data_IF_585162597389
#
_entry.id   IF_585162597389
#
_cell.length_a   1.000
_cell.length_b   1.000
_cell.length_c   1.000
_cell.angle_alpha   90.00
_cell.angle_beta   90.00
_cell.angle_gamma   90.00
#
_symmetry.space_group_name_H-M   'P 1'
#
loop_
_entity.id
_entity.type
_entity.pdbx_description
1 polymer ?
#
# COMPACT_ATOMS: atom_id res chain seq x y z
N UNK A 1 -1.89 14.85 -43.49
CA UNK A 1 -2.31 15.20 -42.13
C UNK A 1 -1.43 14.03 -41.22
N UNK A 2 -0.10 14.29 -40.47
CA UNK A 2 0.35 13.55 -39.58
C UNK A 2 -0.14 13.61 -38.57
N UNK A 3 -0.45 11.95 -38.45
CA UNK A 3 -0.98 11.16 -36.98
C UNK A 3 0.23 11.40 -36.35
N UNK A 4 0.03 12.44 -34.83
CA UNK A 4 1.21 12.36 -34.29
C UNK A 4 0.91 10.89 -33.14
N UNK A 5 1.99 9.69 -33.80
CA UNK A 5 1.98 8.91 -32.96
C UNK A 5 2.35 8.98 -31.52
N UNK A 6 1.36 9.11 -30.37
CA UNK A 6 1.77 8.84 -29.24
C UNK A 6 2.56 8.37 -28.62
N UNK A 7 3.82 8.69 -28.32
CA UNK A 7 4.95 8.55 -27.80
C UNK A 7 4.40 7.16 -26.56
N UNK A 8 4.67 6.18 -26.74
CA UNK A 8 4.19 5.48 -25.77
C UNK A 8 5.02 5.46 -24.14
N UNK A 9 5.97 6.58 -24.07
CA UNK A 9 6.80 6.39 -23.19
C UNK A 9 6.50 6.89 -22.03
N UNK A 10 4.99 8.11 -21.96
CA UNK A 10 4.19 8.73 -21.20
C UNK A 10 3.09 8.22 -20.12
N UNK A 11 3.14 7.30 -20.12
CA UNK A 11 2.00 6.61 -19.11
C UNK A 11 3.00 5.61 -18.05
N UNK A 12 3.86 5.63 -17.43
CA UNK A 12 4.82 4.44 -15.98
C UNK A 12 4.62 5.43 -15.06
N UNK A 13 4.30 4.65 -14.39
CA UNK A 13 4.63 5.07 -12.65
C UNK A 13 5.16 4.29 -11.33
N UNK A 14 5.56 4.96 -10.67
CA UNK A 14 5.93 4.27 -9.59
C UNK A 14 5.21 3.50 -9.04
N UNK A 15 5.47 2.51 -7.99
CA UNK A 15 4.78 1.37 -7.63
C UNK A 15 4.03 1.86 -6.16
N UNK A 16 4.31 3.06 -5.85
CA UNK A 16 3.74 3.95 -4.54
C UNK A 16 2.75 4.77 -5.03
N UNK A 17 2.85 5.64 -6.48
CA UNK A 17 2.10 6.13 -7.26
C UNK A 17 0.53 4.99 -7.91
N UNK A 18 1.06 4.02 -7.99
CA UNK A 18 0.46 3.27 -8.51
C UNK A 18 -0.55 2.92 -7.46
N UNK A 19 -0.33 2.40 -6.44
CA UNK A 19 -0.92 2.31 -5.18
C UNK A 19 -2.06 3.06 -3.92
N UNK A 20 -1.45 4.57 -4.84
CA UNK A 20 -1.98 5.56 -4.41
C UNK A 20 -2.93 5.58 -5.17
N UNK A 21 -3.39 5.58 -6.88
CA UNK A 21 -4.03 5.46 -8.10
C UNK A 21 -5.29 5.13 -7.57
N UNK A 22 -4.80 3.08 -6.77
CA UNK A 22 -5.73 1.96 -6.80
C UNK A 22 -6.50 2.94 -5.20
N UNK A 23 -5.85 3.42 -4.44
CA UNK A 23 -6.61 4.05 -3.29
C UNK A 23 -8.03 4.97 -3.60
N UNK A 24 -7.46 5.28 -4.40
CA UNK A 24 -8.21 7.04 -5.02
C UNK A 24 -9.08 6.41 -6.19
N UNK A 25 -9.11 5.52 -6.54
CA UNK A 25 -10.42 4.71 -7.77
C UNK A 25 -10.88 4.41 -6.74
N UNK A 26 -10.57 3.49 -5.86
CA UNK A 26 -11.32 2.44 -4.91
C UNK A 26 -12.65 3.47 -3.83
N UNK A 27 -11.84 4.42 -3.40
CA UNK A 27 -12.12 5.57 -2.40
C UNK A 27 -13.64 6.22 -3.00
N UNK A 28 -13.39 6.10 -4.36
CA UNK A 28 -14.12 6.59 -5.39
C UNK A 28 -15.93 5.91 -5.41
N UNK A 29 -15.24 4.82 -5.88
CA UNK A 29 -16.33 3.62 -5.93
C UNK A 29 -17.11 3.33 -5.26
N UNK A 30 -16.05 2.76 -3.92
CA UNK A 30 -17.14 3.38 -2.51
C UNK A 30 -17.68 3.94 -1.97
N UNK A 31 -18.07 4.74 -2.56
CA UNK A 31 -18.92 5.94 -2.19
C UNK A 31 -18.46 5.88 -0.72
N UNK A 32 -17.25 5.97 0.05
CA UNK A 32 -17.01 5.68 1.54
C UNK A 32 -16.45 6.87 2.16
N UNK A 33 -17.08 7.21 3.72
CA UNK A 33 -17.13 8.51 4.49
C UNK A 33 -15.30 8.33 4.68
N UNK A 34 -14.72 9.32 4.55
CA UNK A 34 -13.65 9.98 5.39
C UNK A 34 -13.49 9.93 6.85
N UNK A 35 -12.46 9.43 7.17
CA UNK A 35 -12.32 9.60 9.02
C UNK A 35 -10.99 9.90 9.11
N UNK A 36 -10.53 11.39 9.21
CA UNK A 36 -9.21 11.56 9.45
C UNK A 36 -9.06 11.66 11.24
N UNK A 37 -7.93 11.09 11.65
CA UNK A 37 -7.25 11.10 12.80
C UNK A 37 -6.31 12.28 13.17
N UNK A 38 -6.04 13.27 14.32
CA UNK A 38 -5.36 14.14 14.86
C UNK A 38 -3.82 14.12 14.58
N UNK A 39 -3.77 12.86 15.20
CA UNK A 39 -2.50 12.07 14.98
C UNK A 39 -2.59 10.78 13.74
N UNK A 40 -1.03 10.65 13.48
CA UNK A 40 -1.50 9.51 12.59
C UNK A 40 -1.54 8.59 13.78
N UNK A 41 -1.99 7.09 12.41
CA UNK A 41 -2.11 5.80 13.07
C UNK A 41 -0.34 5.46 12.73
N UNK A 42 0.09 4.34 13.52
CA UNK A 42 1.22 3.82 13.00
C UNK A 42 1.16 2.44 13.27
N UNK A 43 2.10 1.59 12.36
CA UNK A 43 1.82 0.05 12.66
C UNK A 43 3.52 0.08 12.45
N UNK A 44 4.14 -0.54 13.25
CA UNK A 44 5.76 -0.67 13.42
C UNK A 44 5.60 -1.68 12.28
N UNK A 45 6.61 -1.61 11.30
CA UNK A 45 7.37 -2.36 10.20
C UNK A 45 8.89 -2.84 10.65
N UNK A 46 9.68 -2.04 11.27
CA UNK A 46 11.28 -2.42 11.54
C UNK A 46 11.43 -1.58 13.06
N UNK A 47 12.37 -2.60 13.79
CA UNK A 47 12.83 -2.07 15.19
C UNK A 47 14.35 -2.53 14.93
N UNK A 48 15.58 -1.41 15.46
CA UNK A 48 16.40 -1.88 15.63
C UNK A 48 17.40 -0.87 16.73
N UNK A 49 17.31 -1.52 17.98
CA UNK A 49 17.57 -1.75 19.38
C UNK A 49 18.77 -2.22 20.09
N UNK A 50 19.81 -1.23 20.01
CA UNK A 50 20.62 -1.10 20.57
C UNK A 50 20.80 -1.00 21.98
N UNK A 51 21.74 -1.24 23.20
CA UNK A 51 22.23 -0.09 24.37
C UNK A 51 22.18 1.09 24.37
N UNK A 52 22.20 1.59 23.35
CA UNK A 52 22.53 3.01 22.89
C UNK A 52 21.26 4.14 22.37
N UNK A 53 20.82 3.10 21.59
CA UNK A 53 19.85 3.64 20.59
C UNK A 53 18.82 2.79 20.16
N UNK A 54 17.12 3.29 20.28
CA UNK A 54 16.40 2.49 19.76
C UNK A 54 15.94 3.54 18.56
N UNK A 55 15.96 3.00 17.29
CA UNK A 55 15.30 3.39 15.94
C UNK A 55 14.18 2.74 15.99
N UNK A 56 13.05 2.96 15.33
CA UNK A 56 11.58 2.07 15.01
C UNK A 56 11.41 2.77 13.26
N UNK A 57 10.91 1.74 12.58
CA UNK A 57 9.84 2.75 11.32
C UNK A 57 8.92 2.01 11.39
N UNK A 58 7.84 2.82 10.62
CA UNK A 58 6.21 2.74 10.70
C UNK A 58 5.79 2.80 9.64
N UNK A 59 4.77 2.02 9.38
CA UNK A 59 3.56 3.13 8.55
C UNK A 59 2.79 3.49 8.99
N UNK A 60 2.72 4.76 8.73
CA UNK A 60 1.66 5.85 9.11
C UNK A 60 0.08 5.95 8.09
N UNK A 61 -0.92 6.00 8.70
CA UNK A 61 -2.16 6.56 8.38
C UNK A 61 -2.33 8.26 8.87
N UNK A 62 -2.75 8.41 7.85
CA UNK A 62 -3.66 9.63 7.96
C UNK A 62 -5.13 9.87 8.22
N UNK A 63 -5.73 9.26 7.22
CA UNK A 63 -7.15 9.06 6.87
C UNK A 63 -7.75 7.64 6.49
N UNK A 64 -9.08 7.34 7.23
CA UNK A 64 -9.37 5.85 6.58
C UNK A 64 -10.84 6.29 5.89
N UNK A 65 -11.03 5.76 4.89
CA UNK A 65 -12.08 5.63 3.84
C UNK A 65 -12.90 4.08 4.84
N UNK A 66 -14.00 4.69 5.26
CA UNK A 66 -15.01 4.01 5.80
C UNK A 66 -16.25 3.82 4.81
N UNK A 67 -16.63 2.29 4.52
CA UNK A 67 -17.67 2.15 3.45
C UNK A 67 -18.27 1.23 3.96
N UNK A 68 -19.72 0.59 3.25
CA UNK A 68 -20.02 -0.79 3.46
C UNK A 68 -20.31 -1.31 2.40
N UNK A 69 -19.86 -2.67 2.46
CA UNK A 69 -19.88 -3.59 1.41
C UNK A 69 -20.42 -5.29 2.00
N UNK A 70 -21.27 -5.99 1.21
CA UNK A 70 -22.07 -7.44 1.54
C UNK A 70 -22.05 -7.43 2.85
N UNK A 71 -22.99 -6.32 3.96
CA UNK A 71 -23.54 -6.32 5.05
C UNK A 71 -22.02 -5.94 6.25
N UNK A 72 -21.63 -6.25 5.80
CA UNK A 72 -20.08 -5.31 6.44
C UNK A 72 -19.71 -4.10 6.32
N UNK A 73 -18.99 -3.54 7.18
CA UNK A 73 -18.42 -1.87 7.40
C UNK A 73 -17.11 -2.51 7.36
N UNK A 74 -16.18 -1.35 6.33
CA UNK A 74 -14.51 -1.97 6.13
C UNK A 74 -14.08 -0.70 6.62
N UNK A 75 -12.91 -0.64 6.94
CA UNK A 75 -11.88 0.65 6.85
C UNK A 75 -11.33 0.01 6.03
N UNK A 76 -10.26 1.25 5.04
CA UNK A 76 -9.42 0.99 3.64
C UNK A 76 -8.39 2.48 4.41
N UNK A 77 -7.27 1.97 4.08
CA UNK A 77 -6.46 3.60 4.19
C UNK A 77 -5.37 2.89 3.80
N UNK A 78 -4.68 4.06 3.29
CA UNK A 78 -3.39 4.20 1.89
C UNK A 78 -2.15 4.38 3.18
N UNK A 79 -1.47 3.82 3.85
CA UNK A 79 -0.02 3.82 4.53
C UNK A 79 1.40 4.16 3.76
N UNK A 80 2.40 5.01 4.36
CA UNK A 80 3.19 5.92 3.83
C UNK A 80 3.92 5.41 5.24
N UNK A 81 5.51 5.09 4.09
CA UNK A 81 6.87 4.70 5.27
C UNK A 81 6.76 6.24 6.41
N UNK A 82 7.59 6.37 7.75
CA UNK A 82 7.35 7.24 8.51
C UNK A 82 8.52 6.64 9.87
N UNK A 83 8.86 7.06 10.68
CA UNK A 83 10.09 6.82 11.69
C UNK A 83 11.52 7.34 11.25
N UNK A 84 12.64 6.92 12.50
CA UNK A 84 13.60 7.69 12.14
C UNK A 84 14.68 5.84 11.92
N UNK A 85 13.78 5.17 11.84
CA UNK A 85 14.80 3.39 11.71
C UNK A 85 14.08 3.59 10.19
N UNK A 86 15.42 3.47 9.01
CA UNK A 86 14.46 2.90 7.91
C UNK A 86 14.13 1.54 7.98
N UNK A 87 12.81 1.46 7.68
CA UNK A 87 12.00 0.14 7.38
C UNK A 87 12.90 0.75 5.53
N UNK A 88 13.80 -0.16 5.73
CA UNK A 88 14.46 0.61 4.09
C UNK A 88 13.72 -0.51 3.20
N UNK A 89 13.09 -1.34 3.05
CA UNK A 89 12.45 -2.85 2.40
C UNK A 89 11.64 -2.24 2.16
N UNK A 90 10.72 -1.20 2.49
CA UNK A 90 9.12 -0.84 2.50
C UNK A 90 9.02 1.03 1.97
N UNK A 91 7.75 0.91 0.97
CA UNK A 91 7.77 2.43 1.19
C UNK A 91 6.23 2.71 1.08
N UNK A 92 5.34 2.40 0.80
CA UNK A 92 3.52 2.25 1.15
C UNK A 92 3.10 1.23 1.26
N UNK A 93 2.19 0.79 1.53
CA UNK A 93 1.15 -0.40 1.54
C UNK A 93 -0.48 0.41 1.50
N UNK A 94 -1.48 -0.38 1.70
CA UNK A 94 -2.51 -0.27 1.07
C UNK A 94 -3.20 -1.46 2.16
N UNK A 95 -3.80 -0.37 3.54
CA UNK A 95 -4.85 -1.75 4.36
C UNK A 95 -6.16 -1.26 4.06
N UNK A 96 -6.54 -2.99 4.26
CA UNK A 96 -7.97 -2.54 4.99
C UNK A 96 -8.91 -4.08 6.01
N UNK A 97 -9.30 -3.54 6.52
CA UNK A 97 -9.99 -4.30 7.37
C UNK A 97 -11.41 -4.48 7.69
N UNK A 98 -12.58 -5.22 8.30
CA UNK A 98 -13.42 -5.19 8.58
C UNK A 98 -13.67 -3.98 9.95
N UNK A 99 -14.82 -4.05 10.35
CA UNK A 99 -15.01 -3.47 11.02
C UNK A 99 -16.27 -3.82 12.10
N UNK A 100 -16.58 -4.00 13.73
CA UNK A 100 -16.92 -4.52 13.86
C UNK A 100 -18.48 -3.41 14.65
N UNK A 101 -18.11 -2.22 14.78
CA UNK A 101 -18.67 -1.35 14.93
C UNK A 101 -19.76 -0.83 14.39
N UNK A 102 -21.14 -0.83 13.91
CA UNK A 102 -22.42 -0.66 13.16
C UNK A 102 -22.18 1.00 12.86
N UNK A 103 -22.54 1.63 13.92
CA UNK A 103 -22.71 2.50 14.31
C UNK A 103 -22.00 3.66 15.13
N UNK A 104 -21.34 4.53 15.14
CA UNK A 104 -20.89 5.50 16.04
C UNK A 104 -19.16 5.89 15.87
N UNK A 105 -19.32 7.49 15.14
CA UNK A 105 -17.93 7.83 15.05
C UNK A 105 -16.96 7.68 16.23
N UNK A 106 -16.99 7.58 17.35
CA UNK A 106 -16.04 7.68 18.27
C UNK A 106 -16.06 6.10 18.44
N UNK A 107 -16.49 5.17 18.31
CA UNK A 107 -16.07 3.72 18.24
C UNK A 107 -16.03 3.22 17.26
N UNK A 108 -16.23 3.49 16.33
CA UNK A 108 -14.85 3.25 15.07
C UNK A 108 -13.97 4.03 15.07
N UNK A 109 -13.59 5.26 15.42
CA UNK A 109 -12.15 5.43 15.46
C UNK A 109 -11.23 4.56 16.80
N UNK A 110 -12.04 4.59 18.01
CA UNK A 110 -11.10 3.60 18.83
C UNK A 110 -10.63 2.20 18.38
N UNK A 111 -11.94 1.81 17.47
CA UNK A 111 -11.82 0.28 17.02
C UNK A 111 -10.58 0.43 16.23
N UNK A 112 -10.25 1.34 15.12
CA UNK A 112 -8.92 1.44 14.08
C UNK A 112 -7.84 1.84 15.14
N UNK A 113 -7.91 2.60 15.80
CA UNK A 113 -6.94 2.91 17.10
C UNK A 113 -6.60 1.72 17.53
N UNK A 114 -7.21 0.85 17.53
CA UNK A 114 -7.02 -0.82 18.82
C UNK A 114 -6.26 -1.71 16.71
N UNK A 115 -7.13 -1.87 15.96
CA UNK A 115 -6.57 -2.40 14.86
C UNK A 115 -5.57 -1.94 14.24
N UNK A 116 -5.12 -1.10 14.04
CA UNK A 116 -3.72 -0.40 13.64
C UNK A 116 -2.19 -0.56 14.22
N UNK A 117 -2.26 -0.23 15.43
CA UNK A 117 -1.30 -0.24 16.10
C UNK A 117 -1.23 -1.75 16.23
N UNK A 118 -0.90 -2.79 15.84
CA UNK A 118 -0.65 -4.19 15.94
C UNK A 118 0.99 -4.27 16.62
N UNK A 119 1.57 -5.51 17.12
CA UNK A 119 3.03 -5.62 17.17
C UNK A 119 3.55 -6.56 15.79
N UNK A 120 2.27 -7.50 15.08
CA UNK A 120 2.03 -7.74 13.73
C UNK A 120 2.74 -6.72 12.56
N UNK A 121 3.70 -6.48 11.53
CA UNK A 121 4.01 -6.26 10.94
C UNK A 121 2.94 -6.37 9.51
N UNK A 122 2.29 -6.05 8.73
CA UNK A 122 1.56 -5.61 7.75
C UNK A 122 0.49 -6.68 7.78
N UNK A 123 0.14 -7.07 9.05
CA UNK A 123 -1.34 -7.70 9.44
C UNK A 123 -2.74 -7.85 8.47
N UNK A 124 -2.74 -6.21 7.97
CA UNK A 124 -4.32 -5.24 7.81
C UNK A 124 -3.56 -5.30 6.10
N UNK A 125 -2.24 -5.29 5.83
CA UNK A 125 -2.10 -5.03 4.69
C UNK A 125 -2.25 -6.24 3.40
N UNK A 126 -3.03 -5.58 2.01
CA UNK A 126 -3.62 -6.56 1.06
C UNK A 126 -2.25 -6.33 -0.34
N UNK A 127 -1.89 -4.89 -0.23
CA UNK A 127 -0.43 -4.47 -1.19
C UNK A 127 0.34 -4.29 -0.20
N UNK A 128 1.72 -4.46 -0.68
CA UNK A 128 3.07 -3.28 0.19
C UNK A 128 3.75 -3.26 -0.87
N UNK A 129 4.48 -2.16 -1.28
CA UNK A 129 4.84 -1.76 -2.17
C UNK A 129 6.53 -1.90 -1.32
N UNK A 130 7.50 -2.75 -1.80
CA UNK A 130 8.81 -3.00 -1.82
C UNK A 130 9.57 -1.98 -1.81
N UNK A 131 10.99 -1.34 -1.19
CA UNK A 131 11.86 -0.26 -1.98
C UNK A 131 12.44 -0.22 -3.06
N UNK A 132 12.30 -1.46 -3.78
CA UNK A 132 12.70 -1.44 -4.88
C UNK A 132 11.65 -1.31 -5.94
N UNK A 133 10.09 -1.01 -5.43
CA UNK A 133 9.58 -0.94 -6.72
C UNK A 133 8.53 -2.06 -6.58
N UNK A 134 8.86 -3.35 -6.12
CA UNK A 134 8.32 -4.27 -6.19
C UNK A 134 7.11 -4.38 -5.52
N UNK A 135 6.05 -5.10 -5.72
CA UNK A 135 4.63 -5.29 -4.80
C UNK A 135 4.98 -6.41 -4.41
N UNK A 136 4.00 -6.64 -2.97
CA UNK A 136 3.81 -8.26 -2.34
C UNK A 136 2.59 -7.70 -1.95
N UNK A 137 1.65 -9.47 -2.47
CA UNK A 137 0.64 -9.28 -2.28
C UNK A 137 0.05 -10.12 -1.46
N UNK A 138 -0.95 -9.77 -0.34
CA UNK A 138 -1.49 -10.93 0.39
C UNK A 138 -2.15 -11.78 -0.38
N UNK A 139 -2.54 -13.12 0.35
CA UNK A 139 -3.47 -14.14 -0.40
C UNK A 139 -4.85 -13.87 0.16
N UNK A 140 -5.83 -14.20 -0.87
CA UNK A 140 -5.68 -14.87 -2.17
C UNK A 140 -5.70 -13.40 -3.04
N UNK A 141 -5.30 -12.37 -2.89
CA UNK A 141 -5.40 -10.75 -3.44
C UNK A 141 -4.18 -11.41 -4.66
N UNK A 142 -3.07 -11.52 -4.09
CA UNK A 142 -1.89 -12.07 -4.84
C UNK A 142 -1.87 -12.90 -6.13
N UNK A 143 -2.59 -13.89 -5.84
CA UNK A 143 -3.44 -14.95 -7.14
C UNK A 143 -4.17 -14.06 -8.38
N UNK A 144 -4.90 -13.49 -7.74
CA UNK A 144 -6.05 -12.87 -8.34
C UNK A 144 -5.25 -11.43 -9.58
N UNK A 145 -4.13 -11.21 -9.16
CA UNK A 145 -3.20 -10.08 -9.68
C UNK A 145 -2.15 -11.04 -10.29
N UNK A 146 -1.58 -11.75 -10.02
CA UNK A 146 -0.09 -12.54 -10.66
C UNK A 146 -0.38 -13.07 -11.73
N UNK A 147 -1.16 -13.62 -12.36
CA UNK A 147 -1.66 -13.78 -13.89
C UNK A 147 -1.49 -12.70 -14.96
N UNK A 148 -1.96 -11.96 -14.61
CA UNK A 148 -1.72 -10.23 -15.46
C UNK A 148 -0.28 -9.24 -15.07
N UNK A 149 0.26 -9.56 -13.58
CA UNK A 149 1.53 -9.00 -13.41
C UNK A 149 2.56 -8.90 -14.33
N UNK A 150 2.77 -9.56 -15.10
CA UNK A 150 3.54 -9.85 -16.42
C UNK A 150 3.43 -8.44 -17.27
N UNK A 151 2.37 -8.48 -17.39
CA UNK A 151 1.48 -7.59 -18.64
C UNK A 151 1.58 -6.08 -18.44
N UNK A 152 1.58 -5.65 -16.91
CA UNK A 152 1.21 -4.50 -16.58
C UNK A 152 3.20 -4.07 -15.88
N UNK A 153 4.37 -4.57 -15.65
CA UNK A 153 5.09 -4.09 -15.70
C UNK A 153 5.63 -3.61 -16.84
N UNK A 154 6.38 -2.21 -16.24
CA UNK A 154 7.08 -1.61 -17.39
C UNK A 154 8.40 -1.81 -17.71
N UNK A 155 8.77 -1.78 -16.44
CA UNK A 155 10.23 -2.14 -16.16
C UNK A 155 10.61 -2.84 -14.47
N UNK A 156 11.24 -3.83 -14.66
CA UNK A 156 11.59 -4.45 -13.67
C UNK A 156 12.96 -3.93 -12.78
N UNK A 157 12.99 -4.26 -11.58
CA UNK A 157 13.56 -3.84 -10.75
C UNK A 157 15.60 -3.93 -11.26
N UNK A 158 15.85 -2.96 -10.86
CA UNK A 158 17.74 -3.15 -11.51
C UNK A 158 18.49 -3.29 -9.98
N UNK A 159 19.46 -4.04 -10.00
CA UNK A 159 20.26 -4.30 -8.39
C UNK A 159 21.71 -4.68 -9.08
N UNK A 160 22.57 -3.69 -8.01
CA UNK A 160 23.97 -3.83 -8.20
C UNK A 160 24.53 -4.94 -7.55
N UNK A 161 24.83 -6.10 -8.24
CA UNK A 161 25.13 -6.94 -7.23
C UNK A 161 26.82 -6.73 -6.58
N UNK A 162 27.40 -5.71 -7.04
CA UNK A 162 28.72 -5.73 -6.67
C UNK A 162 28.83 -4.67 -5.40
N UNK A 163 27.64 -4.48 -5.37
CA UNK A 163 27.47 -3.27 -4.00
C UNK A 163 26.47 -3.09 -3.34
N UNK A 164 26.57 -4.18 -1.91
CA UNK A 164 25.73 -4.81 -1.15
C UNK A 164 25.10 -3.77 0.04
N UNK A 165 24.24 -3.53 0.96
CA UNK A 165 24.23 -2.88 2.46
C UNK A 165 23.15 -3.84 3.42
N UNK A 166 23.74 -4.09 4.25
CA UNK A 166 23.50 -5.19 4.99
C UNK A 166 22.76 -6.65 4.40
N UNK A 167 23.87 -7.19 3.22
CA UNK A 167 23.52 -8.10 2.83
C UNK A 167 22.62 -8.21 1.86
N UNK A 168 21.46 -7.43 1.10
CA UNK A 168 20.58 -6.90 -0.14
C UNK A 168 21.70 -5.62 -0.82
N UNK A 169 21.70 -6.27 -1.78
CA UNK A 169 21.80 -5.63 -3.55
C UNK A 169 21.36 -4.41 -3.33
N UNK A 170 22.18 -3.36 -3.72
CA UNK A 170 21.81 -2.00 -4.01
C UNK A 170 21.33 -1.75 -5.25
N UNK A 171 19.82 -1.57 -5.26
CA UNK A 171 19.11 -0.73 -5.92
C UNK A 171 19.20 0.66 -6.85
N UNK A 172 19.60 -0.27 -8.07
CA UNK A 172 19.99 0.96 -8.89
C UNK A 172 18.93 1.99 -9.67
N UNK A 173 17.79 0.94 -9.92
CA UNK A 173 16.37 1.63 -10.37
C UNK A 173 15.15 0.52 -9.84
N UNK A 174 14.26 1.63 -9.53
CA UNK A 174 12.99 1.18 -8.62
C UNK A 174 12.21 0.22 -9.97
N UNK A 175 11.39 -0.67 -9.92
CA UNK A 175 10.16 -1.41 -10.40
C UNK A 175 9.39 -0.37 -10.65
N UNK A 176 8.64 -0.30 -12.04
CA UNK A 176 7.90 0.68 -12.32
C UNK A 176 6.54 -0.36 -13.70
N UNK A 177 5.36 0.70 -13.20
CA UNK A 177 4.25 0.11 -13.79
C UNK A 177 3.73 1.34 -15.08
N UNK A 178 2.68 0.15 -16.12
CA UNK A 178 2.00 1.09 -16.58
C UNK A 178 0.95 1.79 -15.88
N UNK A 179 0.13 2.94 -16.34
CA UNK A 179 -0.74 3.62 -15.46
C UNK A 179 -1.73 3.22 -15.54
N UNK A 180 -2.35 1.99 -16.69
CA UNK A 180 -3.55 1.04 -16.70
C UNK A 180 -4.02 0.40 -16.07
N UNK A 181 -2.95 -0.22 -15.40
CA UNK A 181 -3.32 -0.96 -13.86
C UNK A 181 -3.70 -0.28 -12.79
N UNK A 182 -3.86 0.84 -12.85
CA UNK A 182 -4.48 1.30 -12.02
C UNK A 182 -6.20 0.92 -11.52
N UNK A 183 -6.44 1.06 -12.77
CA UNK A 183 -7.84 0.54 -12.71
C UNK A 183 -8.46 -1.01 -12.69
N UNK A 184 -7.58 -1.92 -12.73
CA UNK A 184 -7.34 -3.28 -12.93
C UNK A 184 -6.87 -4.09 -11.13
N UNK A 185 -6.17 -3.16 -10.73
CA UNK A 185 -6.39 -3.33 -9.26
C UNK A 185 -7.34 -3.20 -8.31
N UNK A 186 -7.66 -1.92 -8.65
CA UNK A 186 -8.94 -1.22 -7.95
C UNK A 186 -10.25 -2.20 -7.55
N UNK A 187 -10.69 -2.82 -9.62
CA UNK A 187 -11.79 -3.31 -9.67
C UNK A 187 -11.10 -5.03 -8.95
N UNK A 188 -9.94 -5.40 -8.83
CA UNK A 188 -9.95 -6.73 -8.17
C UNK A 188 -9.75 -6.55 -7.04
N UNK A 189 -9.75 -5.93 -6.08
CA UNK A 189 -9.47 -5.25 -4.62
C UNK A 189 -11.04 -4.82 -4.33
N UNK A 190 -11.92 -4.54 -5.10
CA UNK A 190 -13.52 -4.20 -4.87
C UNK A 190 -13.99 -5.77 -4.66
N UNK A 191 -13.89 -6.88 -5.65
CA UNK A 191 -14.13 -8.06 -5.42
C UNK A 191 -13.49 -8.53 -4.16
N UNK A 192 -12.70 -8.18 -3.21
CA UNK A 192 -12.40 -8.85 -2.04
C UNK A 192 -13.08 -8.36 -0.76
N UNK A 193 -13.79 -7.59 -0.89
CA UNK A 193 -15.00 -6.70 0.16
C UNK A 193 -16.08 -7.53 -0.02
N UNK A 194 -16.31 -8.44 -0.66
CA UNK A 194 -17.53 -9.50 -1.06
C UNK A 194 -17.49 -10.45 0.63
#
# INVERSE_FOLDING_TARGET
MKTKVKDPTNDVISASELLQGVFTVLTKNLNGTKLRFKKRLESEIADDSDQHRTKKGYMSYKEFTIFESNGKRWALSFGTKSGDYPGNNFQSDLIAFPLASKEVPAQTRKEIATVVPTQSPFKNSFIVVMYDGNLAFRKPLGQLISDNMAKFGAEEAKYNENFNMDGTPCVVSEASYKKEVVEFFADKLQTLFV
#
